data_IF_603686253715
#
_entry.id   IF_603686253715
#
_cell.length_a   1.000
_cell.length_b   1.000
_cell.length_c   1.000
_cell.angle_alpha   90.00
_cell.angle_beta   90.00
_cell.angle_gamma   90.00
#
_symmetry.space_group_name_H-M   'P 1'
#
loop_
_entity.id
_entity.type
_entity.pdbx_description
1 polymer ?
#
# COMPACT_ATOMS: atom_id res chain seq x y z
N UNK A 1 23.84 -30.32 -18.56
CA UNK A 1 22.88 -29.88 -18.24
C UNK A 1 23.47 -28.66 -17.65
N UNK A 2 23.77 -27.48 -18.40
CA UNK A 2 24.13 -26.46 -17.57
C UNK A 2 23.44 -25.03 -17.77
N UNK A 3 22.64 -25.04 -18.11
CA UNK A 3 21.67 -24.08 -18.13
C UNK A 3 21.11 -23.21 -17.18
N UNK A 4 21.09 -23.55 -16.07
CA UNK A 4 20.14 -23.08 -15.10
C UNK A 4 20.79 -21.84 -13.91
N UNK A 5 22.10 -21.86 -14.15
CA UNK A 5 22.58 -20.44 -13.47
C UNK A 5 23.07 -19.62 -14.44
N UNK A 6 22.48 -18.88 -15.24
CA UNK A 6 22.58 -17.77 -16.19
C UNK A 6 21.39 -16.45 -16.30
N UNK A 7 20.10 -17.62 -15.80
CA UNK A 7 18.88 -17.31 -15.83
C UNK A 7 18.82 -16.57 -14.57
N UNK A 8 19.32 -17.09 -13.00
CA UNK A 8 19.57 -16.29 -11.52
C UNK A 8 19.98 -15.13 -11.90
N UNK A 9 20.95 -14.87 -12.33
CA UNK A 9 22.18 -13.67 -12.18
C UNK A 9 21.26 -12.44 -13.35
N UNK A 10 20.43 -12.88 -14.21
CA UNK A 10 19.83 -11.79 -14.70
C UNK A 10 18.69 -11.17 -13.88
N UNK A 11 18.37 -11.91 -13.53
CA UNK A 11 17.47 -11.35 -12.43
C UNK A 11 17.95 -10.14 -11.62
N UNK A 12 19.23 -10.34 -11.15
CA UNK A 12 19.92 -9.63 -10.02
C UNK A 12 19.94 -8.17 -10.53
N UNK A 13 20.42 -8.30 -12.37
CA UNK A 13 20.47 -7.16 -12.50
C UNK A 13 19.63 -5.68 -13.81
N UNK A 14 18.56 -5.96 -13.52
CA UNK A 14 17.66 -5.66 -13.52
C UNK A 14 17.48 -4.04 -13.34
N UNK A 15 17.69 -2.97 -14.25
CA UNK A 15 17.66 -1.69 -14.04
C UNK A 15 16.39 -1.58 -13.06
N UNK A 16 16.56 -0.93 -11.74
CA UNK A 16 15.81 -0.48 -10.47
C UNK A 16 15.03 0.66 -11.44
N UNK A 17 13.57 0.66 -11.85
CA UNK A 17 12.50 1.46 -12.74
C UNK A 17 12.04 2.05 -11.70
N UNK A 18 11.85 3.51 -11.91
CA UNK A 18 11.14 4.12 -11.16
C UNK A 18 9.75 3.79 -11.58
N UNK A 19 8.75 3.86 -10.98
CA UNK A 19 7.26 3.74 -11.17
C UNK A 19 6.98 5.34 -11.46
N UNK A 20 6.29 6.03 -12.35
CA UNK A 20 5.79 6.87 -13.25
C UNK A 20 6.42 7.90 -12.61
N UNK A 21 8.14 7.68 -12.57
CA UNK A 21 9.20 8.90 -12.24
C UNK A 21 8.83 8.72 -10.19
N UNK A 22 8.55 7.95 -9.67
CA UNK A 22 8.48 8.34 -8.38
C UNK A 22 9.61 7.85 -7.73
N UNK A 23 10.37 8.52 -7.37
CA UNK A 23 11.96 8.53 -6.69
C UNK A 23 11.36 8.38 -5.33
N UNK A 24 11.71 7.41 -4.57
CA UNK A 24 11.67 7.30 -2.97
C UNK A 24 11.82 8.59 -2.10
N UNK A 25 13.48 8.32 -2.23
CA UNK A 25 14.52 9.23 -1.42
C UNK A 25 14.10 10.74 -2.00
N UNK A 26 13.88 11.33 -3.04
CA UNK A 26 13.95 12.72 -3.50
C UNK A 26 12.32 12.76 -2.50
N UNK A 27 11.36 11.73 -2.53
CA UNK A 27 10.07 11.98 -2.14
C UNK A 27 9.88 12.12 -0.71
N UNK A 28 10.37 11.47 0.41
CA UNK A 28 10.84 11.53 1.06
C UNK A 28 11.67 12.75 1.62
N UNK A 29 13.00 12.90 1.10
CA UNK A 29 13.84 13.98 1.86
C UNK A 29 12.58 15.66 1.48
N UNK A 30 11.89 15.68 0.99
CA UNK A 30 10.76 16.35 0.18
C UNK A 30 9.98 16.47 1.41
N UNK A 31 9.18 15.73 1.44
CA UNK A 31 8.33 15.24 3.41
C UNK A 31 9.09 15.88 4.06
N UNK A 32 9.92 15.36 4.46
CA UNK A 32 10.66 15.56 5.78
C UNK A 32 11.44 16.93 5.87
N UNK A 33 11.70 17.58 4.70
CA UNK A 33 12.10 19.14 4.82
C UNK A 33 10.60 20.40 4.94
N UNK A 34 9.72 19.74 4.44
CA UNK A 34 8.28 20.36 4.26
C UNK A 34 7.99 19.99 5.78
N UNK A 35 8.08 19.17 6.51
CA UNK A 35 7.41 18.66 7.60
C UNK A 35 5.91 18.27 7.70
N UNK A 36 5.76 17.48 6.50
CA UNK A 36 4.31 17.41 6.06
C UNK A 36 4.24 15.50 5.60
N UNK A 37 2.94 15.04 5.90
CA UNK A 37 2.90 13.40 5.40
C UNK A 37 2.97 13.25 4.07
N UNK A 38 3.70 12.53 3.24
CA UNK A 38 3.50 12.16 1.82
C UNK A 38 2.05 11.77 1.49
N UNK A 39 1.62 12.32 0.32
CA UNK A 39 0.29 12.56 -0.14
C UNK A 39 0.35 12.35 -1.51
N UNK A 40 0.39 10.45 -2.04
CA UNK A 40 0.33 10.42 -3.51
C UNK A 40 -0.24 10.99 -4.04
N UNK A 41 0.03 11.66 -5.44
CA UNK A 41 -1.59 12.31 -6.24
C UNK A 41 -1.11 11.17 -7.59
N UNK A 42 -0.81 10.52 -7.91
CA UNK A 42 -0.51 10.06 -8.64
C UNK A 42 -1.52 8.63 -8.63
N UNK A 43 -1.98 8.17 -7.02
CA UNK A 43 -2.44 7.09 -6.54
C UNK A 43 -3.51 7.95 -5.44
N UNK A 44 -4.48 8.85 -5.65
CA UNK A 44 -5.81 9.31 -4.13
C UNK A 44 -5.76 8.94 -4.06
N UNK A 45 -6.31 8.87 -2.49
CA UNK A 45 -7.08 8.24 -1.67
C UNK A 45 -8.52 8.73 -1.90
N UNK A 46 -9.08 8.31 -3.35
CA UNK A 46 -10.30 8.28 -2.94
C UNK A 46 -10.98 7.07 -4.38
N UNK A 47 -12.49 6.90 -4.47
CA UNK A 47 -13.06 6.17 -5.52
C UNK A 47 -11.91 5.55 -6.87
N UNK A 48 -11.14 6.43 -7.35
CA UNK A 48 -10.41 5.98 -8.57
C UNK A 48 -9.69 5.38 -8.17
N UNK A 49 -8.87 5.00 -7.33
CA UNK A 49 -8.16 4.33 -6.52
C UNK A 49 -8.03 3.21 -5.95
N UNK A 50 -10.15 2.94 -6.05
CA UNK A 50 -10.37 1.47 -5.16
C UNK A 50 -10.99 0.58 -6.40
N UNK A 51 -10.83 1.43 -7.83
CA UNK A 51 -10.92 0.65 -9.05
C UNK A 51 -12.57 0.42 -9.21
N UNK A 52 -12.97 -0.17 -10.07
CA UNK A 52 -14.71 -0.87 -10.81
C UNK A 52 -14.98 -1.79 -9.94
N UNK A 53 -14.82 -2.41 -9.16
CA UNK A 53 -15.21 -3.25 -8.43
C UNK A 53 -16.64 -3.48 -7.68
N UNK A 54 -17.07 -2.55 -8.38
CA UNK A 54 -18.82 -1.85 -7.86
C UNK A 54 -19.59 -2.59 -8.33
N UNK A 55 -19.54 -2.97 -9.60
CA UNK A 55 -20.78 -4.06 -10.08
C UNK A 55 -21.01 -5.05 -9.51
N UNK A 56 -20.05 -5.96 -9.36
CA UNK A 56 -19.67 -7.43 -8.41
C UNK A 56 -19.95 -7.26 -7.31
N UNK A 57 -19.92 -6.22 -6.11
CA UNK A 57 -19.49 -7.23 -4.80
C UNK A 57 -21.09 -6.05 -4.16
N UNK A 58 -22.34 -5.32 -5.26
CA UNK A 58 -22.81 -4.08 -4.13
C UNK A 58 -22.30 -3.41 -2.62
N UNK A 59 -21.30 -2.82 -3.24
CA UNK A 59 -20.58 -2.14 -2.19
C UNK A 59 -20.66 -0.98 -2.26
N UNK A 60 -20.68 -0.17 -1.03
CA UNK A 60 -20.89 1.38 -0.61
C UNK A 60 -19.49 1.99 -0.50
N UNK A 61 -18.66 2.27 -2.00
CA UNK A 61 -17.73 2.81 -1.90
C UNK A 61 -17.57 4.17 -1.23
N UNK A 62 -18.87 5.21 -1.64
CA UNK A 62 -18.76 6.49 -1.25
C UNK A 62 -18.34 6.92 0.10
N UNK A 63 -18.40 5.98 1.09
CA UNK A 63 -18.31 6.02 2.67
C UNK A 63 -17.51 5.24 3.21
N UNK A 64 -15.75 5.47 2.22
CA UNK A 64 -14.93 4.86 2.68
C UNK A 64 -14.00 5.65 3.46
N UNK A 65 -13.54 5.44 4.34
CA UNK A 65 -12.35 6.35 4.82
C UNK A 65 -11.31 6.00 4.94
N UNK A 66 -10.43 6.70 4.01
CA UNK A 66 -8.53 6.19 4.21
C UNK A 66 -7.76 6.63 5.54
N UNK A 67 -7.17 5.72 6.27
CA UNK A 67 -6.61 5.96 7.45
C UNK A 67 -5.54 5.58 7.58
N UNK A 68 -3.78 6.52 8.07
CA UNK A 68 -3.05 5.65 8.37
C UNK A 68 -2.96 4.83 9.25
N UNK A 69 -1.58 3.79 9.69
CA UNK A 69 -1.59 2.92 10.51
C UNK A 69 -1.88 3.48 11.82
N UNK A 70 -0.85 4.97 11.92
CA UNK A 70 -0.94 6.17 13.05
C UNK A 70 -2.21 6.01 14.16
N UNK A 71 -3.07 6.21 13.44
CA UNK A 71 -4.65 6.50 13.60
C UNK A 71 -5.30 5.57 14.07
N UNK A 72 -5.31 3.68 13.64
CA UNK A 72 -5.77 3.14 13.83
C UNK A 72 -5.32 2.11 15.12
N UNK A 73 -3.38 2.24 15.38
CA UNK A 73 -3.16 1.72 16.38
C UNK A 73 -3.25 3.06 17.76
N UNK A 74 -3.39 1.98 18.87
CA UNK A 74 -3.25 3.05 20.03
C UNK A 74 -2.13 3.50 20.60
N UNK A 75 -0.70 2.87 20.04
CA UNK A 75 0.66 3.09 20.37
C UNK A 75 1.28 3.40 18.51
N UNK A 76 2.59 3.26 18.97
CA UNK A 76 3.50 3.04 17.68
C UNK A 76 3.46 1.92 16.60
N UNK A 77 3.13 2.51 15.24
CA UNK A 77 2.72 1.16 14.48
C UNK A 77 4.25 0.70 13.76
N UNK A 78 3.94 -0.48 13.51
CA UNK A 78 4.98 -1.08 13.64
C UNK A 78 4.87 -1.39 11.88
N UNK A 79 6.03 -1.37 11.05
CA UNK A 79 5.75 -2.09 9.75
C UNK A 79 6.25 -3.26 9.91
N UNK A 80 7.08 -3.73 10.57
CA UNK A 80 7.25 -5.24 10.73
C UNK A 80 8.19 -5.57 11.60
N UNK A 81 7.75 -6.72 12.29
CA UNK A 81 8.03 -7.29 13.82
C UNK A 81 9.03 -8.38 13.34
N UNK A 82 10.27 -8.69 13.97
CA UNK A 82 11.13 -9.85 13.58
C UNK A 82 11.06 -10.96 12.48
N UNK A 83 10.71 -10.02 11.24
CA UNK A 83 10.80 -10.43 9.95
C UNK A 83 9.05 -10.34 9.59
N UNK A 84 9.11 -11.02 8.77
CA UNK A 84 7.43 -11.03 7.96
C UNK A 84 7.21 -12.44 7.72
N UNK A 85 5.57 -13.03 8.42
CA UNK A 85 4.95 -14.58 8.15
C UNK A 85 4.29 -14.22 7.02
N UNK A 86 3.71 -15.97 7.07
CA UNK A 86 2.19 -15.86 6.69
C UNK A 86 0.98 -15.96 7.28
N UNK A 87 1.41 -15.42 8.67
CA UNK A 87 0.53 -15.32 9.73
C UNK A 87 0.43 -14.07 9.83
N UNK A 88 1.44 -13.12 9.46
CA UNK A 88 0.88 -11.94 9.67
C UNK A 88 -0.07 -10.87 8.40
N UNK A 89 -0.73 -11.68 7.76
CA UNK A 89 -1.78 -11.59 6.46
C UNK A 89 -2.65 -12.20 6.75
N UNK A 90 -4.22 -11.50 6.28
CA UNK A 90 -5.19 -12.20 6.22
C UNK A 90 -5.93 -11.40 5.13
N UNK A 91 -7.09 -11.87 4.21
CA UNK A 91 -8.10 -11.67 3.79
C UNK A 91 -8.65 -10.23 4.07
N UNK A 92 -8.92 -8.75 3.89
CA UNK A 92 -9.87 -8.28 4.17
C UNK A 92 -11.39 -8.56 4.30
N UNK A 93 -12.34 -7.57 4.83
CA UNK A 93 -13.59 -8.18 5.42
C UNK A 93 -14.22 -7.46 3.84
N UNK A 94 -15.38 -7.82 3.27
CA UNK A 94 -15.99 -7.00 1.86
C UNK A 94 -16.41 -5.99 2.72
N UNK A 95 -15.56 -4.85 3.35
CA UNK A 95 -16.48 -4.04 4.15
C UNK A 95 -17.31 -4.51 5.49
N UNK A 96 -16.72 -4.05 6.14
CA UNK A 96 -16.99 -4.65 7.89
C UNK A 96 -17.86 -3.49 8.22
N UNK A 97 -18.84 -3.36 8.96
CA UNK A 97 -19.71 -2.51 9.42
C UNK A 97 -19.31 -2.29 10.67
N UNK A 98 -18.58 -0.91 10.83
CA UNK A 98 -17.90 -0.60 12.67
C UNK A 98 -18.71 0.38 12.76
N UNK A 99 -19.62 0.32 13.59
CA UNK A 99 -20.05 2.18 14.11
C UNK A 99 -20.77 2.40 12.82
N UNK A 100 -21.02 2.53 11.63
CA UNK A 100 -22.09 3.37 10.68
C UNK A 100 -20.83 3.61 9.33
N UNK A 101 -19.62 3.04 10.02
CA UNK A 101 -18.27 3.76 8.86
C UNK A 101 -17.70 2.61 8.14
N UNK A 102 -17.58 2.24 7.12
CA UNK A 102 -16.61 1.69 6.03
C UNK A 102 -15.34 2.08 6.40
N UNK A 103 -14.44 0.89 6.70
CA UNK A 103 -12.91 0.95 6.56
C UNK A 103 -12.23 -0.01 5.55
N UNK A 104 -11.25 0.85 4.61
CA UNK A 104 -10.78 -0.16 3.85
C UNK A 104 -9.16 0.08 4.27
N UNK A 105 -8.61 -1.11 4.73
CA UNK A 105 -6.93 -1.05 4.98
C UNK A 105 -6.68 -0.99 3.09
#
# INVERSE_FOLDING_TARGET
MHYTQLESVKSVLLPIVTFLGQDYQKLLQKSLRRKELYKDKLFPPNSSSIGTLSKEANLDYNNVIWKRPAVLSPGKPFFTIDGMSRFDYEQGSKLAKFGGHYLSF
#
